data_IF_824692287326
#
_entry.id   IF_824692287326
#
_cell.length_a   1.000
_cell.length_b   1.000
_cell.length_c   1.000
_cell.angle_alpha   90.00
_cell.angle_beta   90.00
_cell.angle_gamma   90.00
#
_symmetry.space_group_name_H-M   'P 1'
#
loop_
_entity.id
_entity.type
_entity.pdbx_description
1 polymer ?
#
# COMPACT_ATOMS: atom_id res chain seq x y z
N UNK A 1 1.32 3.32 -10.44
CA UNK A 1 2.37 3.30 -9.81
C UNK A 1 3.40 4.39 -9.71
N UNK A 2 3.60 5.27 -8.59
CA UNK A 2 3.98 6.48 -8.54
C UNK A 2 5.59 5.97 -8.52
N UNK A 3 6.14 6.44 -9.40
CA UNK A 3 7.63 6.75 -9.81
C UNK A 3 8.02 8.17 -9.46
N UNK A 4 8.88 7.98 -8.34
CA UNK A 4 9.28 9.49 -7.77
C UNK A 4 11.15 9.39 -8.63
N UNK A 5 11.56 10.29 -9.56
CA UNK A 5 12.82 10.27 -9.71
C UNK A 5 13.66 11.34 -9.39
N UNK A 6 14.49 11.80 -8.85
CA UNK A 6 15.36 12.47 -7.97
C UNK A 6 16.70 12.08 -8.29
N UNK A 7 17.74 13.22 -8.48
CA UNK A 7 18.97 13.60 -8.35
C UNK A 7 19.70 13.70 -6.91
N UNK A 8 21.09 12.75 -6.38
CA UNK A 8 21.22 13.47 -5.31
C UNK A 8 23.14 13.27 -5.44
N UNK A 9 23.57 14.08 -5.07
CA UNK A 9 24.84 14.34 -4.83
C UNK A 9 25.88 13.61 -3.67
N UNK A 10 27.00 12.66 -4.43
CA UNK A 10 27.67 12.02 -3.43
C UNK A 10 28.84 13.22 -2.57
N UNK A 11 28.73 13.26 -1.77
CA UNK A 11 29.99 14.28 -0.53
C UNK A 11 31.30 13.73 -0.71
N UNK A 12 32.36 14.42 -0.72
CA UNK A 12 33.88 13.90 -0.35
C UNK A 12 33.74 13.06 0.54
N UNK A 13 32.55 12.88 1.65
CA UNK A 13 32.46 11.32 2.72
C UNK A 13 32.07 10.42 2.41
N UNK A 14 31.67 10.24 1.15
CA UNK A 14 30.88 9.33 1.12
C UNK A 14 29.08 9.58 1.47
N UNK A 15 28.87 10.48 1.63
CA UNK A 15 27.45 10.95 2.19
C UNK A 15 26.80 11.05 1.09
N UNK A 16 25.23 10.42 0.95
CA UNK A 16 24.61 11.19 0.05
C UNK A 16 22.98 11.89 0.95
N UNK A 17 22.61 12.90 0.46
CA UNK A 17 21.30 12.94 0.95
C UNK A 17 20.24 13.21 0.18
N UNK A 18 19.26 11.96 0.90
CA UNK A 18 17.77 11.76 0.54
C UNK A 18 16.88 13.01 0.54
N UNK A 19 16.51 12.91 -1.36
CA UNK A 19 15.55 14.08 -1.66
C UNK A 19 14.46 14.13 -1.09
N UNK A 20 13.92 15.33 -0.73
CA UNK A 20 12.69 15.20 0.23
C UNK A 20 11.35 14.47 -0.03
N UNK A 21 11.12 14.52 -1.20
CA UNK A 21 10.37 13.68 -1.67
C UNK A 21 10.45 12.27 -1.79
N UNK A 22 11.56 11.81 -1.61
CA UNK A 22 11.46 10.61 -1.72
C UNK A 22 11.65 10.33 -0.15
N UNK A 23 12.22 11.16 0.67
CA UNK A 23 11.79 10.63 2.59
C UNK A 23 10.70 10.92 2.70
N UNK A 24 9.58 11.50 2.22
CA UNK A 24 8.49 11.76 2.70
C UNK A 24 7.57 10.21 2.26
N UNK A 25 8.03 10.13 0.96
CA UNK A 25 7.03 8.58 0.28
C UNK A 25 7.68 7.14 0.97
N UNK A 26 8.84 7.38 1.68
CA UNK A 26 9.20 6.40 2.35
C UNK A 26 9.33 6.13 4.10
N UNK A 27 8.41 7.23 4.29
CA UNK A 27 8.25 7.64 5.72
C UNK A 27 9.56 7.75 6.85
N UNK A 28 10.72 8.26 6.06
CA UNK A 28 12.26 8.43 6.44
C UNK A 28 12.17 9.49 7.62
N UNK A 29 12.34 9.61 8.82
CA UNK A 29 13.04 11.06 9.88
C UNK A 29 14.07 10.61 9.98
N UNK A 30 14.80 11.92 10.75
CA UNK A 30 16.50 11.94 11.62
C UNK A 30 16.17 10.66 12.44
N UNK A 31 17.08 9.66 11.98
CA UNK A 31 17.54 8.82 12.90
C UNK A 31 17.25 7.22 12.34
N UNK A 32 16.13 7.03 11.81
CA UNK A 32 15.29 5.93 11.01
C UNK A 32 17.04 5.26 10.36
N UNK A 33 16.83 3.79 10.24
CA UNK A 33 17.45 3.05 9.99
C UNK A 33 17.12 2.49 8.07
N UNK A 34 18.80 2.40 7.34
CA UNK A 34 17.96 2.45 6.23
C UNK A 34 19.22 1.43 6.16
N UNK A 35 18.57 -0.17 4.90
CA UNK A 35 19.17 -1.06 4.70
C UNK A 35 19.09 -1.05 3.45
N UNK A 36 20.30 -1.17 2.63
CA UNK A 36 20.69 -0.96 1.26
C UNK A 36 21.40 -2.46 0.92
N UNK A 37 20.73 -2.85 -0.35
CA UNK A 37 20.88 -4.09 -1.02
C UNK A 37 21.69 -4.06 -2.58
N UNK A 38 22.54 -4.83 -2.38
CA UNK A 38 23.23 -4.14 -4.52
C UNK A 38 22.40 -5.41 -4.96
N UNK A 39 21.80 -5.47 -6.03
CA UNK A 39 21.63 -6.56 -7.08
C UNK A 39 21.60 -6.08 -8.48
N UNK A 40 21.78 -7.01 -9.13
CA UNK A 40 22.19 -7.10 -10.35
C UNK A 40 22.79 -5.39 -11.51
N UNK A 41 23.71 -4.85 -10.27
CA UNK A 41 23.84 -3.93 -10.52
C UNK A 41 23.31 -2.25 -10.05
N UNK A 42 22.01 -2.47 -9.41
CA UNK A 42 21.49 -1.32 -8.87
C UNK A 42 20.97 -1.11 -7.53
N UNK A 43 21.32 -0.41 -6.61
CA UNK A 43 21.41 -0.28 -5.09
C UNK A 43 19.68 0.16 -4.99
N UNK A 44 19.44 -0.88 -4.09
CA UNK A 44 18.02 -0.81 -3.67
C UNK A 44 18.01 -0.64 -2.17
N UNK A 45 17.46 0.36 -1.73
CA UNK A 45 17.20 1.26 -0.52
C UNK A 45 15.61 1.51 0.17
N UNK A 46 15.73 0.39 1.33
CA UNK A 46 14.44 0.07 1.80
C UNK A 46 14.72 0.72 3.47
N UNK A 47 13.74 0.78 4.23
CA UNK A 47 13.38 1.21 5.40
C UNK A 47 13.80 -0.10 6.52
N UNK A 48 14.80 0.10 7.29
CA UNK A 48 15.47 -1.16 8.05
C UNK A 48 14.13 -0.93 9.40
N UNK A 49 14.01 -2.20 9.33
CA UNK A 49 12.37 -2.61 10.45
C UNK A 49 11.36 -2.22 10.23
N UNK A 50 11.00 -2.01 8.81
CA UNK A 50 9.41 -1.26 8.00
C UNK A 50 8.65 -2.76 8.49
N UNK A 51 8.63 -3.62 8.86
CA UNK A 51 7.84 -4.73 9.23
C UNK A 51 6.66 -4.01 10.39
N UNK A 52 5.91 -3.41 9.69
CA UNK A 52 4.75 -2.27 10.41
C UNK A 52 4.07 -3.79 10.99
N UNK A 53 4.70 -4.32 12.46
CA UNK A 53 3.85 -4.75 13.22
C UNK A 53 3.00 -4.11 14.21
N UNK A 54 2.36 -3.59 13.10
CA UNK A 54 0.61 -2.83 14.24
C UNK A 54 -0.17 -3.66 15.34
N UNK A 55 -0.06 -4.13 16.42
CA UNK A 55 -0.52 -4.51 16.99
C UNK A 55 -2.08 -5.25 17.01
N UNK A 56 -2.70 -3.36 16.78
CA UNK A 56 -4.01 -3.30 16.79
C UNK A 56 -4.49 -3.85 15.25
N UNK A 57 -4.00 -3.65 14.17
CA UNK A 57 -4.17 -4.39 12.60
C UNK A 57 -3.72 -5.65 12.55
N UNK A 58 -3.18 -5.82 13.59
CA UNK A 58 -3.19 -7.81 14.08
C UNK A 58 -4.06 -8.17 14.86
N UNK A 59 -4.33 -7.68 15.84
CA UNK A 59 -5.72 -8.78 16.74
C UNK A 59 -6.88 -8.09 15.87
N UNK A 60 -7.34 -7.32 15.09
CA UNK A 60 -8.25 -7.00 14.51
C UNK A 60 -8.43 -7.95 12.88
N UNK A 61 -7.19 -8.56 12.63
CA UNK A 61 -7.14 -9.32 11.69
C UNK A 61 -7.45 -10.99 12.03
N UNK A 62 -6.73 -11.00 13.34
CA UNK A 62 -7.27 -12.43 13.99
C UNK A 62 -8.79 -12.20 14.39
N UNK A 63 -9.77 -11.36 14.83
CA UNK A 63 -10.74 -11.62 15.17
C UNK A 63 -11.18 -12.19 13.73
N UNK A 64 -11.28 -11.24 12.96
CA UNK A 64 -12.04 -11.12 11.33
C UNK A 64 -11.52 -12.68 11.22
N UNK A 65 -10.59 -13.35 11.34
CA UNK A 65 -10.22 -14.89 10.84
C UNK A 65 -11.33 -15.80 11.73
N UNK A 66 -11.25 -15.69 12.63
CA UNK A 66 -12.17 -16.06 13.83
C UNK A 66 -13.57 -16.61 13.59
N UNK A 67 -14.04 -15.03 13.41
CA UNK A 67 -15.58 -14.86 12.91
C UNK A 67 -15.88 -15.83 11.05
N UNK A 68 -15.08 -15.63 10.09
CA UNK A 68 -14.95 -16.24 8.85
C UNK A 68 -14.96 -17.70 9.04
N UNK A 69 -13.68 -17.77 10.00
CA UNK A 69 -14.01 -19.45 10.28
C UNK A 69 -14.89 -19.97 11.34
N UNK A 70 -15.67 -19.52 11.67
CA UNK A 70 -16.46 -19.89 12.85
C UNK A 70 -18.04 -19.66 11.85
N UNK A 71 -17.99 -18.73 10.92
CA UNK A 71 -19.55 -18.89 9.77
C UNK A 71 -20.19 -17.37 10.77
N UNK A 72 -19.35 -17.01 11.74
CA UNK A 72 -20.17 -15.38 12.13
C UNK A 72 -20.04 -14.41 11.83
N UNK A 73 -20.64 -13.29 11.44
CA UNK A 73 -20.99 -12.10 10.93
C UNK A 73 -20.49 -12.18 9.35
N UNK A 74 -20.59 -13.29 8.98
CA UNK A 74 -20.73 -13.67 7.15
C UNK A 74 -21.80 -13.89 6.69
N UNK A 75 -22.09 -12.94 5.94
CA UNK A 75 -23.56 -13.22 5.32
C UNK A 75 -23.29 -13.37 3.82
N UNK A 76 -24.79 -14.17 2.85
CA UNK A 76 -24.71 -14.21 1.45
C UNK A 76 -24.57 -12.65 1.12
N UNK A 77 -24.29 -12.19 0.05
CA UNK A 77 -24.37 -10.88 -1.24
C UNK A 77 -25.66 -10.90 -0.68
N UNK A 78 -26.09 -10.00 -0.74
CA UNK A 78 -27.55 -9.33 -0.79
C UNK A 78 -27.74 -9.35 -2.05
N UNK A 79 -29.15 -9.47 -2.48
CA UNK A 79 -30.05 -10.18 -3.51
C UNK A 79 -29.47 -9.21 -5.00
N UNK A 80 -29.46 -7.70 -4.28
CA UNK A 80 -29.38 -6.41 -5.33
C UNK A 80 -27.91 -6.31 -5.53
N UNK A 81 -27.00 -6.53 -4.59
CA UNK A 81 -25.39 -6.60 -4.91
C UNK A 81 -25.28 -7.90 -6.15
N UNK A 82 -26.19 -8.91 -5.88
CA UNK A 82 -25.74 -10.16 -6.52
C UNK A 82 -26.17 -9.79 -7.99
N UNK A 83 -27.40 -9.12 -8.30
CA UNK A 83 -27.89 -8.64 -9.53
C UNK A 83 -27.12 -7.73 -9.82
N UNK A 84 -26.56 -6.43 -9.50
CA UNK A 84 -25.68 -6.09 -9.73
C UNK A 84 -24.59 -6.59 -10.10
N UNK A 85 -23.66 -7.24 -9.82
CA UNK A 85 -22.62 -7.60 -9.81
C UNK A 85 -22.55 -8.78 -11.30
N UNK A 86 -23.82 -9.31 -11.43
CA UNK A 86 -23.96 -10.31 -12.58
C UNK A 86 -24.31 -9.35 -13.80
N UNK A 87 -25.32 -8.08 -13.65
CA UNK A 87 -25.37 -7.19 -14.48
C UNK A 87 -24.01 -6.96 -15.27
N UNK A 88 -23.29 -6.46 -14.42
CA UNK A 88 -21.50 -5.41 -14.75
C UNK A 88 -20.69 -6.78 -15.29
N UNK A 89 -21.39 -7.81 -14.87
CA UNK A 89 -19.94 -9.10 -14.87
C UNK A 89 -19.40 -8.97 -16.35
N UNK A 90 -20.37 -8.56 -17.76
CA UNK A 90 -19.50 -8.59 -18.78
C UNK A 90 -19.35 -7.42 -19.39
N UNK A 91 -19.43 -6.54 -18.83
CA UNK A 91 -19.39 -4.96 -19.04
C UNK A 91 -17.70 -4.73 -18.89
N UNK A 92 -17.07 -4.27 -20.02
CA UNK A 92 -15.63 -3.89 -20.00
C UNK A 92 -15.73 -2.76 -19.31
N UNK A 93 -15.18 -2.27 -18.34
CA UNK A 93 -14.91 -0.96 -18.11
C UNK A 93 -13.47 -0.37 -17.56
N UNK A 94 -13.07 0.50 -18.15
CA UNK A 94 -12.09 1.63 -17.46
C UNK A 94 -11.55 1.82 -16.66
N UNK A 95 -10.61 1.09 -15.97
CA UNK A 95 -10.37 1.16 -14.84
C UNK A 95 -9.95 2.89 -14.38
N UNK A 96 -9.33 3.74 -15.97
CA UNK A 96 -8.54 5.15 -15.41
C UNK A 96 -10.04 5.98 -15.58
N UNK A 97 -11.28 5.92 -15.91
CA UNK A 97 -12.09 6.80 -16.09
C UNK A 97 -12.33 7.10 -14.89
N UNK A 98 -12.78 8.75 -14.70
CA UNK A 98 -12.99 9.51 -13.94
C UNK A 98 -14.48 9.12 -13.22
N UNK A 99 -14.94 8.93 -12.19
CA UNK A 99 -15.66 8.52 -11.23
C UNK A 99 -16.75 9.81 -11.18
N UNK A 100 -17.66 10.21 -12.23
CA UNK A 100 -18.56 10.94 -12.20
C UNK A 100 -19.88 10.60 -10.96
N UNK A 101 -20.87 11.45 -10.76
CA UNK A 101 -21.53 11.34 -9.60
C UNK A 101 -21.90 11.70 -8.15
N UNK A 102 -23.27 12.10 -7.81
CA UNK A 102 -22.99 12.52 -6.23
C UNK A 102 -22.41 11.38 -5.37
N UNK A 103 -21.72 11.40 -4.33
CA UNK A 103 -21.84 10.69 -3.28
C UNK A 103 -22.87 10.63 -2.09
N UNK A 104 -23.73 10.01 -2.32
CA UNK A 104 -24.59 10.01 -1.17
C UNK A 104 -24.00 9.99 0.21
N UNK A 105 -24.11 10.72 1.18
CA UNK A 105 -23.26 10.28 2.49
C UNK A 105 -24.54 10.00 3.28
#
# INVERSE_FOLDING_TARGET
>A
MISIYELATLTSKGQITLPKPIRQALGIDTGSKLAFELRGGEVVMTRAGAEHEDPVIGAFLDLLSADIRAGRHVNGLPKELYEAMQYNADHTIDLNEDIDGDVVI
#
